data_IF_587698931570
#
_entry.id   IF_587698931570
#
_cell.length_a   1.000
_cell.length_b   1.000
_cell.length_c   1.000
_cell.angle_alpha   90.00
_cell.angle_beta   90.00
_cell.angle_gamma   90.00
#
_symmetry.space_group_name_H-M   'P 1'
#
loop_
_entity.id
_entity.type
_entity.pdbx_description
1 polymer ?
#
# COMPACT_ATOMS: atom_id res chain seq x y z
N UNK A 1 12.71 27.38 -19.05
CA UNK A 1 12.13 26.74 -18.27
C UNK A 1 13.14 25.38 -17.93
N UNK A 2 12.86 25.25 -16.29
CA UNK A 2 14.18 24.61 -15.43
C UNK A 2 13.64 23.76 -16.05
N UNK A 3 14.88 22.58 -16.52
CA UNK A 3 14.51 20.81 -17.14
C UNK A 3 14.26 20.30 -15.70
N UNK A 4 12.74 20.06 -16.00
CA UNK A 4 12.45 19.21 -14.66
C UNK A 4 12.85 18.00 -14.09
N UNK A 5 12.75 17.72 -12.56
CA UNK A 5 13.27 16.50 -12.65
C UNK A 5 12.82 15.39 -12.92
N UNK A 6 13.65 14.37 -13.67
CA UNK A 6 13.01 13.04 -13.98
C UNK A 6 13.35 11.61 -13.55
N UNK A 7 12.93 10.38 -13.42
CA UNK A 7 13.43 9.56 -13.70
C UNK A 7 14.07 9.32 -13.86
N UNK A 8 15.56 8.35 -13.65
CA UNK A 8 16.82 8.27 -14.19
C UNK A 8 16.91 7.11 -15.44
N UNK A 9 15.42 6.16 -14.62
CA UNK A 9 15.75 4.86 -15.37
C UNK A 9 13.96 4.28 -15.47
N UNK A 10 13.79 3.63 -16.46
CA UNK A 10 12.44 3.32 -16.71
C UNK A 10 11.80 2.41 -15.34
N UNK A 11 13.06 1.48 -14.59
CA UNK A 11 12.82 0.56 -13.51
C UNK A 11 12.50 1.32 -12.79
N UNK A 12 12.88 2.81 -12.33
CA UNK A 12 13.20 3.89 -11.22
C UNK A 12 11.60 4.14 -11.17
N UNK A 13 11.24 4.13 -12.30
CA UNK A 13 9.66 5.08 -12.37
C UNK A 13 8.70 3.91 -12.26
N UNK A 14 9.35 2.66 -12.23
CA UNK A 14 8.48 1.19 -11.94
C UNK A 14 8.03 1.03 -10.68
N UNK A 15 9.42 1.27 -10.21
CA UNK A 15 9.70 0.69 -8.62
C UNK A 15 9.27 1.53 -7.56
N UNK A 16 8.83 3.04 -8.41
CA UNK A 16 8.17 4.18 -7.31
C UNK A 16 6.45 3.72 -7.54
N UNK A 17 6.17 3.31 -9.06
CA UNK A 17 5.05 3.04 -9.15
C UNK A 17 4.12 2.07 -8.14
N UNK A 18 5.38 0.66 -8.14
CA UNK A 18 4.81 -0.38 -7.39
C UNK A 18 5.04 0.04 -5.75
N UNK A 19 5.91 0.87 -5.39
CA UNK A 19 5.60 1.73 -3.83
C UNK A 19 4.90 2.40 -3.85
N UNK A 20 3.71 3.18 -4.37
CA UNK A 20 2.40 4.06 -4.54
C UNK A 20 1.58 2.79 -4.12
N UNK A 21 1.28 1.54 -5.19
CA UNK A 21 0.35 0.65 -5.37
C UNK A 21 0.28 -0.46 -4.32
N UNK A 22 1.39 -1.32 -4.03
CA UNK A 22 1.93 -2.19 -3.23
C UNK A 22 2.10 -1.47 -1.78
N UNK A 23 0.90 -1.25 -0.74
CA UNK A 23 1.21 -0.53 0.07
C UNK A 23 0.29 -1.31 1.70
N UNK A 24 -0.25 -0.94 2.32
CA UNK A 24 -0.66 -1.70 3.44
C UNK A 24 -2.28 -2.48 2.86
N UNK A 25 -3.03 -1.85 1.82
CA UNK A 25 -3.80 -2.61 1.01
C UNK A 25 -3.77 -4.03 1.00
N UNK A 26 -2.29 -4.22 0.28
CA UNK A 26 -2.15 -5.34 0.20
C UNK A 26 -1.95 -6.44 1.24
N UNK A 27 -1.30 -6.17 2.56
CA UNK A 27 -1.07 -6.90 3.26
C UNK A 27 -1.69 -7.02 4.81
N UNK A 28 -2.37 -5.94 4.96
CA UNK A 28 -3.85 -6.10 5.88
C UNK A 28 -5.23 -6.03 5.58
N UNK A 29 -5.22 -5.72 3.99
CA UNK A 29 -6.89 -5.56 4.22
C UNK A 29 -7.12 -7.15 3.22
N UNK A 30 -6.53 -6.96 1.51
CA UNK A 30 -6.53 -7.69 0.89
C UNK A 30 -7.01 -9.53 1.89
N UNK A 31 -6.11 -9.86 2.66
CA UNK A 31 -6.03 -11.27 2.80
C UNK A 31 -7.84 -11.75 3.86
N UNK A 32 -8.37 -10.65 4.29
CA UNK A 32 -9.52 -10.40 5.21
C UNK A 32 -10.25 -10.44 3.60
N UNK A 33 -10.47 -9.06 3.05
CA UNK A 33 -11.76 -8.97 2.18
C UNK A 33 -11.57 -10.41 1.37
N UNK A 34 -10.53 -11.20 0.94
CA UNK A 34 -10.94 -12.16 0.00
C UNK A 34 -11.29 -13.25 0.67
N UNK A 35 -11.11 -13.81 1.78
CA UNK A 35 -11.55 -14.81 3.13
C UNK A 35 -13.20 -14.41 3.45
N UNK A 36 -13.78 -12.96 3.63
CA UNK A 36 -15.23 -12.60 3.63
C UNK A 36 -15.75 -12.57 2.64
N UNK A 37 -15.32 -12.65 1.41
CA UNK A 37 -16.44 -12.71 -0.36
C UNK A 37 -16.04 -13.90 -0.41
N UNK A 38 -15.52 -14.85 -0.07
CA UNK A 38 -15.44 -16.48 -0.64
C UNK A 38 -13.97 -16.82 -1.08
N UNK A 39 -13.11 -16.02 -0.77
CA UNK A 39 -11.75 -16.64 -1.03
C UNK A 39 -11.49 -16.70 -2.29
N UNK A 40 -11.46 -17.89 -3.28
CA UNK A 40 -10.85 -17.95 -4.64
C UNK A 40 -12.20 -17.35 -5.26
N UNK A 41 -13.59 -17.67 -5.34
CA UNK A 41 -14.50 -16.89 -5.99
C UNK A 41 -14.53 -15.26 -5.97
N UNK A 42 -13.95 -14.74 -5.21
CA UNK A 42 -13.65 -13.17 -4.99
C UNK A 42 -12.31 -13.07 -6.25
N UNK A 43 -11.58 -13.57 -6.03
CA UNK A 43 -10.23 -13.36 -7.53
C UNK A 43 -10.67 -12.55 -8.40
N UNK A 44 -11.45 -13.62 -9.26
CA UNK A 44 -11.87 -13.66 -10.48
C UNK A 44 -12.32 -12.41 -10.91
N UNK A 45 -13.54 -11.53 -10.14
CA UNK A 45 -14.05 -10.34 -10.43
C UNK A 45 -12.64 -9.37 -10.49
N UNK A 46 -12.28 -10.18 -8.90
CA UNK A 46 -11.02 -8.92 -8.69
C UNK A 46 -9.64 -8.45 -10.26
N UNK A 47 -9.48 -9.73 -10.37
CA UNK A 47 -8.86 -9.79 -11.62
C UNK A 47 -9.33 -9.07 -12.70
N UNK A 48 -10.49 -9.35 -13.14
CA UNK A 48 -11.43 -8.81 -13.85
C UNK A 48 -11.75 -6.73 -13.91
N UNK A 49 -11.53 -6.34 -12.63
CA UNK A 49 -11.41 -5.35 -12.42
C UNK A 49 -10.17 -4.45 -12.25
N UNK A 50 -8.78 -5.48 -12.26
CA UNK A 50 -7.52 -4.80 -12.88
C UNK A 50 -7.80 -4.62 -14.15
N UNK A 51 -8.40 -5.23 -15.23
CA UNK A 51 -8.26 -4.88 -16.77
C UNK A 51 -9.30 -3.94 -17.21
N UNK A 52 -10.33 -4.00 -16.19
CA UNK A 52 -11.81 -3.51 -16.85
C UNK A 52 -11.32 -1.52 -16.57
N UNK A 53 -10.89 -1.68 -15.07
CA UNK A 53 -10.88 -0.27 -14.45
C UNK A 53 -9.70 0.31 -13.88
N UNK A 54 -9.54 -0.46 -13.26
CA UNK A 54 -7.92 -0.11 -13.00
C UNK A 54 -6.55 0.19 -13.86
N UNK A 55 -6.21 -0.92 -14.84
CA UNK A 55 -5.31 -0.17 -15.56
C UNK A 55 -5.95 0.68 -16.76
N UNK A 56 -7.03 0.64 -17.62
CA UNK A 56 -6.87 1.97 -17.89
C UNK A 56 -7.37 2.95 -17.45
N UNK A 57 -7.45 3.16 -16.10
CA UNK A 57 -7.59 4.42 -15.25
C UNK A 57 -5.79 4.60 -14.97
N UNK A 58 -5.06 3.73 -14.71
CA UNK A 58 -3.71 4.38 -14.65
C UNK A 58 -2.87 4.31 -16.09
N UNK A 59 -3.29 4.08 -17.03
CA UNK A 59 -2.71 4.64 -18.26
C UNK A 59 -3.27 5.53 -18.61
N UNK A 60 -4.40 6.35 -18.57
CA UNK A 60 -5.02 7.74 -18.44
C UNK A 60 -4.06 8.83 -17.75
N UNK A 61 -4.01 8.34 -16.45
CA UNK A 61 -3.25 9.04 -15.13
C UNK A 61 -2.01 9.36 -16.09
N UNK A 62 -1.31 8.02 -15.88
CA UNK A 62 -0.18 8.10 -17.07
C UNK A 62 0.10 9.08 -18.13
N UNK A 63 -1.04 8.69 -18.76
CA UNK A 63 -0.81 9.88 -20.01
C UNK A 63 -1.10 11.05 -19.90
N UNK A 64 -2.04 11.90 -19.15
CA UNK A 64 -2.29 13.27 -18.37
C UNK A 64 -1.02 13.50 -17.86
N UNK A 65 -0.34 12.91 -17.01
CA UNK A 65 0.19 13.64 -16.34
C UNK A 65 1.63 13.52 -17.07
N UNK A 66 2.04 12.75 -17.94
CA UNK A 66 3.28 12.94 -19.01
C UNK A 66 2.91 14.00 -19.59
N UNK A 67 1.75 14.23 -19.96
CA UNK A 67 1.36 15.13 -21.24
C UNK A 67 1.42 16.48 -20.62
N UNK A 68 0.58 16.67 -19.61
CA UNK A 68 0.16 18.19 -18.53
C UNK A 68 2.09 18.61 -17.93
N UNK A 69 2.17 17.43 -17.62
CA UNK A 69 3.65 18.04 -16.91
C UNK A 69 3.69 18.96 -15.74
N UNK A 70 2.43 18.38 -15.46
CA UNK A 70 1.53 19.48 -13.82
C UNK A 70 0.97 18.79 -12.91
N UNK A 71 1.18 18.65 -11.65
CA UNK A 71 0.63 18.23 -10.52
C UNK A 71 -0.82 17.83 -11.20
N UNK A 72 -1.50 17.24 -10.41
CA UNK A 72 -3.15 16.49 -10.26
C UNK A 72 -4.22 17.85 -10.70
N UNK A 73 -3.76 19.10 -10.43
CA UNK A 73 -4.98 19.83 -10.50
C UNK A 73 -4.20 20.79 -11.63
N UNK A 74 -3.18 21.03 -11.53
CA UNK A 74 -2.62 21.85 -13.27
C UNK A 74 -3.05 20.94 -14.19
N UNK A 75 -2.74 19.66 -14.12
CA UNK A 75 -3.33 18.33 -15.04
C UNK A 75 -4.43 18.69 -15.94
N UNK A 76 -5.22 18.57 -14.69
CA UNK A 76 -6.50 18.83 -14.99
C UNK A 76 -7.50 19.86 -16.31
N UNK A 77 -6.07 21.18 -15.55
CA UNK A 77 -7.02 22.57 -16.17
C UNK A 77 -6.18 22.65 -17.35
N UNK A 78 -4.95 22.15 -17.99
CA UNK A 78 -4.14 21.81 -19.26
C UNK A 78 -5.27 20.90 -19.86
N UNK A 79 -5.27 19.91 -19.71
CA UNK A 79 -6.16 18.97 -20.33
C UNK A 79 -7.11 19.74 -21.22
N UNK A 80 -8.56 19.77 -19.82
CA UNK A 80 -9.90 20.04 -20.45
C UNK A 80 -9.89 21.55 -20.02
N UNK A 81 -9.09 22.17 -19.81
CA UNK A 81 -9.45 23.88 -19.03
C UNK A 81 -9.52 24.41 -18.49
N UNK A 82 -8.69 25.27 -17.77
CA UNK A 82 -9.19 25.85 -15.94
C UNK A 82 -10.63 26.23 -14.99
N UNK A 83 -11.79 25.82 -16.23
CA UNK A 83 -12.68 25.92 -15.29
C UNK A 83 -12.66 24.23 -14.82
N UNK A 84 -12.16 23.57 -15.11
CA UNK A 84 -12.54 22.69 -14.79
C UNK A 84 -11.22 21.52 -13.64
N UNK A 85 -10.41 22.89 -13.47
CA UNK A 85 -9.22 22.55 -12.18
C UNK A 85 -9.87 22.01 -10.92
N UNK A 86 -11.15 22.30 -11.00
CA UNK A 86 -11.69 21.55 -9.61
C UNK A 86 -12.10 20.05 -9.29
N UNK A 87 -11.82 19.45 -10.66
CA UNK A 87 -11.87 17.84 -10.78
C UNK A 87 -10.59 17.25 -10.49
N UNK A 88 -9.19 17.90 -10.79
CA UNK A 88 -8.01 17.56 -9.93
C UNK A 88 -7.51 17.98 -8.20
N UNK A 89 -8.56 19.49 -8.33
CA UNK A 89 -9.16 19.56 -6.23
C UNK A 89 -9.56 18.77 -5.64
N UNK A 90 -10.40 18.13 -6.44
CA UNK A 90 -11.33 16.90 -5.90
C UNK A 90 -10.19 15.77 -5.24
N UNK A 91 -9.81 15.33 -6.12
CA UNK A 91 -8.45 14.43 -6.35
C UNK A 91 -7.48 14.80 -5.12
N UNK A 92 -7.17 15.92 -5.12
CA UNK A 92 -6.25 16.32 -4.39
C UNK A 92 -6.51 16.20 -2.60
N UNK A 93 -7.90 16.94 -2.51
CA UNK A 93 -8.21 16.56 -1.24
C UNK A 93 -7.99 15.42 -0.54
N UNK A 94 -9.48 14.45 -2.06
CA UNK A 94 -9.68 13.55 -1.06
C UNK A 94 -8.68 12.64 -0.56
N UNK A 95 -7.10 12.31 -1.58
CA UNK A 95 -6.03 11.82 -1.38
C UNK A 95 -5.25 12.13 -0.26
N UNK A 96 -5.39 13.86 0.15
CA UNK A 96 -4.89 14.35 1.25
C UNK A 96 -5.54 14.48 2.46
N UNK A 97 -6.80 13.53 2.66
CA UNK A 97 -7.28 13.29 3.75
C UNK A 97 -7.18 11.86 3.93
N UNK A 98 -6.53 11.27 2.90
CA UNK A 98 -6.70 10.01 3.08
C UNK A 98 -4.76 9.70 3.66
N UNK A 99 -4.16 10.70 3.49
CA UNK A 99 -2.71 10.78 3.55
C UNK A 99 -2.58 11.44 5.21
N UNK A 100 -3.47 11.70 6.35
CA UNK A 100 -3.76 12.33 7.11
C UNK A 100 -3.96 10.86 7.94
N UNK A 101 -4.66 9.66 7.95
CA UNK A 101 -4.66 8.44 8.66
C UNK A 101 -4.01 8.00 8.35
N UNK A 102 -3.29 7.49 6.64
CA UNK A 102 -2.30 6.79 6.83
C UNK A 102 -0.98 7.32 6.90
N UNK A 103 -0.57 8.52 7.46
CA UNK A 103 0.72 8.90 8.50
C UNK A 103 0.56 7.47 9.64
N UNK A 104 -0.80 7.96 10.53
CA UNK A 104 -0.79 7.25 11.29
C UNK A 104 -0.58 5.84 11.84
N UNK A 105 -1.45 5.39 10.38
CA UNK A 105 -1.02 3.99 10.24
C UNK A 105 0.44 3.36 9.96
N UNK A 106 0.81 4.10 9.05
CA UNK A 106 2.52 4.12 8.95
C UNK A 106 3.66 4.41 9.96
N UNK A 107 3.13 5.23 11.07
CA UNK A 107 3.74 5.23 12.48
C UNK A 107 3.50 3.57 13.31
N UNK A 108 2.17 3.17 12.89
CA UNK A 108 1.59 1.60 14.11
C UNK A 108 2.99 0.47 13.18
N UNK A 109 3.05 0.56 11.92
CA UNK A 109 3.49 -0.45 11.44
C UNK A 109 5.21 -0.32 11.95
N UNK A 110 5.81 0.82 11.84
CA UNK A 110 7.28 1.47 12.25
C UNK A 110 7.57 1.03 13.74
N UNK A 111 6.32 1.09 14.56
CA UNK A 111 6.43 0.77 16.22
C UNK A 111 6.68 -0.88 16.61
N UNK A 112 5.50 -1.18 15.52
CA UNK A 112 5.18 -2.54 15.98
C UNK A 112 6.66 -3.80 15.17
N UNK A 113 6.85 -3.47 13.84
CA UNK A 113 8.66 -3.77 13.78
C UNK A 113 9.54 -3.32 14.95
N UNK A 114 9.69 -2.33 15.34
CA UNK A 114 10.64 -2.30 16.67
C UNK A 114 10.63 -2.78 17.43
N UNK A 115 9.08 -2.87 17.87
CA UNK A 115 8.42 -3.79 19.02
C UNK A 115 8.81 -5.60 18.90
N UNK A 116 8.46 -5.64 18.03
CA UNK A 116 9.01 -7.17 17.41
C UNK A 116 10.35 -7.46 17.44
N UNK A 117 11.14 -6.84 16.22
CA UNK A 117 12.59 -6.76 16.44
C UNK A 117 13.33 -7.07 17.90
N UNK A 118 12.82 -6.07 19.05
CA UNK A 118 13.30 -6.22 20.36
C UNK A 118 12.57 -7.13 21.20
N UNK A 119 11.94 -8.09 21.15
CA UNK A 119 10.95 -9.20 21.69
C UNK A 119 10.19 -8.54 22.60
N UNK A 120 9.88 -7.49 22.75
CA UNK A 120 8.32 -6.34 23.79
C UNK A 120 7.03 -7.49 23.65
N UNK A 121 6.56 -7.54 22.54
CA UNK A 121 5.66 -8.62 22.32
C UNK A 121 5.22 -9.75 23.21
N UNK A 122 6.54 -9.98 24.11
CA UNK A 122 7.00 -11.84 24.41
C UNK A 122 6.40 -11.43 26.00
N UNK A 123 6.26 -10.08 26.58
CA UNK A 123 5.99 -9.66 28.05
C UNK A 123 4.23 -9.51 27.93
N UNK A 124 3.73 -9.78 27.20
CA UNK A 124 2.32 -8.92 26.91
C UNK A 124 1.56 -9.85 26.17
N UNK A 125 0.49 -9.75 26.40
CA UNK A 125 -0.37 -10.62 25.24
C UNK A 125 -0.87 -9.29 24.03
N UNK A 126 -0.59 -10.15 22.60
CA UNK A 126 -0.59 -9.19 21.54
C UNK A 126 -2.16 -7.85 21.62
N UNK A 127 -3.19 -8.57 22.13
CA UNK A 127 -4.22 -7.49 22.28
C UNK A 127 -4.16 -6.87 23.42
N UNK A 128 -3.97 -7.52 24.66
CA UNK A 128 -3.32 -6.32 25.52
C UNK A 128 -2.44 -5.27 25.51
N UNK A 129 -1.29 -5.37 24.73
CA UNK A 129 -0.38 -4.68 24.00
C UNK A 129 -0.95 -3.77 23.22
N UNK A 130 -1.73 -3.87 22.24
CA UNK A 130 -2.55 -3.10 21.56
C UNK A 130 -3.09 -2.25 21.77
N UNK A 131 -4.24 -2.60 23.18
CA UNK A 131 -4.49 -1.69 24.14
C UNK A 131 -3.95 -0.51 24.65
N UNK A 132 -3.06 -0.96 25.18
CA UNK A 132 -1.76 -0.14 25.94
C UNK A 132 -1.33 0.71 24.75
N UNK A 133 -0.83 0.49 23.74
CA UNK A 133 -0.28 1.67 22.74
C UNK A 133 -1.52 2.51 21.75
N UNK A 134 -2.56 1.83 21.66
CA UNK A 134 -3.75 2.77 21.04
C UNK A 134 -4.23 3.85 21.86
N UNK A 135 -4.57 3.32 23.06
CA UNK A 135 -4.90 4.64 24.07
C UNK A 135 -3.74 5.14 24.89
N UNK A 136 -2.47 4.64 24.44
CA UNK A 136 -1.83 5.68 24.75
C UNK A 136 -0.75 6.99 24.10
N UNK A 137 -1.19 8.56 24.96
CA UNK A 137 -1.07 9.62 23.90
C UNK A 137 -0.15 9.74 23.20
N UNK A 138 1.23 9.44 24.24
CA UNK A 138 2.44 9.86 23.28
C UNK A 138 2.93 8.90 22.70
N UNK A 139 2.81 7.74 22.39
CA UNK A 139 3.73 6.55 21.63
C UNK A 139 3.28 6.38 20.34
N UNK A 140 1.80 6.50 19.49
CA UNK A 140 1.26 6.71 18.13
C UNK A 140 1.38 8.23 17.60
N UNK A 141 1.43 9.26 18.85
CA UNK A 141 2.11 10.74 18.28
C UNK A 141 3.35 10.79 17.72
N UNK A 142 4.34 9.91 18.36
CA UNK A 142 5.62 9.81 18.31
C UNK A 142 6.26 9.01 17.15
N UNK A 143 5.36 7.95 17.12
CA UNK A 143 5.53 7.10 15.66
C UNK A 143 4.94 7.91 14.15
N UNK A 144 3.93 8.40 14.53
CA UNK A 144 3.36 9.29 13.27
C UNK A 144 3.73 10.56 12.96
N UNK A 145 4.96 10.76 14.43
CA UNK A 145 5.58 12.35 13.31
C UNK A 145 6.93 11.76 12.84
N UNK A 146 7.84 10.35 13.58
CA UNK A 146 8.56 9.84 13.00
C UNK A 146 8.14 9.54 11.83
N UNK A 147 7.23 8.94 11.28
CA UNK A 147 6.57 8.31 10.16
C UNK A 147 6.37 9.51 8.92
N UNK A 148 6.01 10.81 9.58
CA UNK A 148 5.71 12.10 8.77
C UNK A 148 7.04 12.62 8.07
N UNK A 149 8.41 12.60 9.27
CA UNK A 149 9.44 12.70 9.31
C UNK A 149 10.34 12.25 8.22
N UNK A 150 10.51 10.66 8.29
CA UNK A 150 11.13 9.93 7.19
C UNK A 150 10.43 10.34 5.60
N UNK A 151 9.39 10.48 5.30
CA UNK A 151 8.48 10.94 4.28
C UNK A 151 9.20 11.77 4.03
N UNK A 152 9.09 13.24 4.76
CA UNK A 152 9.26 14.57 4.33
C UNK A 152 10.76 14.86 3.90
N UNK A 153 11.71 13.91 4.50
CA UNK A 153 13.23 14.02 4.43
C UNK A 153 13.30 13.32 3.40
N UNK A 154 12.96 11.87 2.48
CA UNK A 154 12.47 11.35 0.77
C UNK A 154 12.17 12.11 0.53
N UNK A 155 11.50 13.03 0.46
CA UNK A 155 10.56 14.12 -0.85
C UNK A 155 11.57 15.18 -1.07
N UNK A 156 12.14 15.71 0.64
CA UNK A 156 12.94 16.66 0.37
C UNK A 156 13.97 16.53 -0.44
N UNK A 157 14.87 15.67 -0.90
CA UNK A 157 15.69 14.93 -1.50
C UNK A 157 15.67 14.97 -3.11
N UNK A 158 14.11 15.32 -3.67
CA UNK A 158 13.48 15.37 -5.02
C UNK A 158 13.53 13.77 -5.45
N UNK A 159 13.30 13.61 -6.69
CA UNK A 159 12.39 12.45 -7.20
C UNK A 159 13.86 11.06 -7.53
N UNK A 160 15.12 11.85 -7.66
CA UNK A 160 16.14 10.78 -8.30
C UNK A 160 16.51 10.35 -6.74
N UNK A 161 17.34 11.23 -5.96
CA UNK A 161 18.04 11.35 -4.78
C UNK A 161 16.89 10.49 -3.43
N UNK A 162 15.77 10.82 -3.69
CA UNK A 162 15.15 11.03 -2.49
C UNK A 162 14.32 9.80 -3.14
N UNK A 163 12.44 9.82 -3.92
CA UNK A 163 11.88 8.94 -4.34
C UNK A 163 12.06 7.72 -4.92
N UNK A 164 13.13 7.25 -6.23
CA UNK A 164 13.80 6.62 -6.48
C UNK A 164 14.92 6.07 -5.92
N UNK A 165 15.57 6.55 -4.87
CA UNK A 165 16.46 5.68 -3.81
C UNK A 165 15.93 4.73 -3.48
N UNK A 166 14.69 5.71 -2.48
CA UNK A 166 14.38 4.95 -1.64
C UNK A 166 13.27 3.32 -2.14
N UNK A 167 12.40 3.78 -3.01
CA UNK A 167 11.25 2.63 -3.80
C UNK A 167 12.71 1.91 -4.08
N UNK A 168 13.89 1.86 -5.08
CA UNK A 168 14.71 0.80 -5.15
C UNK A 168 15.52 -0.15 -4.12
N UNK A 169 15.14 0.19 -2.73
CA UNK A 169 15.55 -0.33 -1.75
C UNK A 169 14.19 -1.19 -1.48
N UNK A 170 13.12 -0.58 -0.36
CA UNK A 170 11.96 -0.57 -0.03
C UNK A 170 11.23 -2.22 -1.48
N UNK A 171 11.15 -1.99 -2.20
CA UNK A 171 10.24 -2.64 -3.24
C UNK A 171 10.75 -4.35 -3.16
N UNK A 172 12.06 -3.79 -3.56
CA UNK A 172 12.86 -5.38 -3.61
C UNK A 172 13.11 -6.25 -2.47
N UNK A 173 13.46 -5.51 -1.06
CA UNK A 173 12.66 -6.04 0.33
C UNK A 173 11.33 -6.41 0.43
N UNK A 174 10.41 -5.62 0.50
CA UNK A 174 9.04 -6.08 0.41
C UNK A 174 9.25 -7.67 0.32
N UNK A 175 9.08 -7.72 -1.36
CA UNK A 175 8.67 -8.71 -2.18
C UNK A 175 9.38 -10.02 -1.65
N UNK A 176 10.77 -10.29 -1.59
CA UNK A 176 11.78 -11.00 -0.69
C UNK A 176 11.21 -11.25 0.66
N UNK A 177 10.79 -10.81 1.37
CA UNK A 177 10.12 -10.63 2.89
C UNK A 177 9.01 -11.48 2.73
N UNK A 178 7.87 -11.05 2.04
CA UNK A 178 6.70 -11.50 1.52
C UNK A 178 6.95 -12.88 1.12
N UNK A 179 8.26 -13.39 0.15
CA UNK A 179 8.23 -14.68 -0.50
C UNK A 179 8.84 -15.20 0.75
N UNK A 180 9.63 -15.06 1.71
CA UNK A 180 9.69 -16.01 3.12
C UNK A 180 8.72 -16.07 3.62
N UNK A 181 7.73 -15.19 3.87
CA UNK A 181 7.00 -15.42 4.58
C UNK A 181 5.54 -16.03 3.73
N UNK A 182 5.54 -16.82 2.51
CA UNK A 182 4.70 -17.47 2.24
C UNK A 182 5.57 -18.84 2.17
N UNK A 183 6.83 -18.81 2.21
CA UNK A 183 7.36 -20.38 2.12
C UNK A 183 7.61 -20.93 3.08
N UNK A 184 7.21 -19.95 4.27
CA UNK A 184 6.64 -20.35 6.08
C UNK A 184 5.45 -20.84 5.82
N UNK A 185 4.68 -20.09 5.43
CA UNK A 185 3.23 -20.29 5.33
C UNK A 185 2.94 -21.76 4.87
N UNK A 186 2.88 -21.77 3.46
CA UNK A 186 2.99 -22.89 2.40
C UNK A 186 3.25 -24.21 3.49
N UNK A 187 4.73 -24.28 4.66
CA UNK A 187 5.07 -25.60 4.85
C UNK A 187 4.66 -25.71 6.25
N UNK A 188 3.78 -24.66 6.82
CA UNK A 188 2.84 -25.62 7.74
C UNK A 188 2.23 -26.66 7.39
N UNK A 189 2.16 -27.37 8.56
CA UNK A 189 0.34 -28.77 8.49
C UNK A 189 -0.43 -27.87 8.59
N UNK A 190 -1.19 -28.38 7.57
CA UNK A 190 -2.65 -27.87 7.39
C UNK A 190 -2.52 -26.70 6.94
N UNK A 191 -1.70 -26.16 6.22
CA UNK A 191 -1.83 -25.61 5.27
C UNK A 191 -2.48 -25.20 3.98
N UNK A 192 -2.93 -26.92 3.72
CA UNK A 192 -3.23 -26.80 2.53
C UNK A 192 -4.68 -26.45 2.60
N UNK A 193 -5.54 -26.37 3.73
CA UNK A 193 -6.77 -25.80 3.92
C UNK A 193 -6.56 -24.75 3.32
N UNK A 194 -6.06 -23.79 3.96
CA UNK A 194 -5.85 -22.13 3.28
C UNK A 194 -5.75 -21.61 2.05
N UNK A 195 -5.04 -23.28 1.55
CA UNK A 195 -4.56 -22.90 -0.14
C UNK A 195 -5.48 -23.35 -0.59
N UNK A 196 -6.74 -24.45 -0.31
CA UNK A 196 -8.00 -24.46 -1.12
C UNK A 196 -8.62 -23.40 -1.26
N UNK A 197 -8.80 -22.96 0.33
CA UNK A 197 -10.04 -21.56 0.18
C UNK A 197 -9.30 -20.61 -0.23
N UNK A 198 -8.07 -20.55 -0.63
CA UNK A 198 -7.46 -19.16 -1.26
C UNK A 198 -7.84 -19.51 -3.10
N UNK A 199 -7.39 -20.35 -3.31
CA UNK A 199 -7.59 -20.73 -5.14
C UNK A 199 -8.62 -21.91 -5.53
N UNK A 200 -9.25 -22.45 -4.86
CA UNK A 200 -10.38 -23.56 -5.27
C UNK A 200 -12.21 -22.42 -4.99
N UNK A 201 -12.77 -22.18 -6.13
CA UNK A 201 -13.50 -21.49 -6.12
C UNK A 201 -15.06 -21.90 -6.02
N UNK A 202 -15.41 -21.61 -5.42
CA UNK A 202 -17.18 -21.97 -4.86
C UNK A 202 -18.08 -20.94 -6.31
N UNK A 203 -18.18 -21.26 -7.27
CA UNK A 203 -18.88 -20.31 -8.30
C UNK A 203 -20.14 -20.01 -7.66
N UNK A 204 -20.46 -20.44 -6.73
CA UNK A 204 -22.30 -19.80 -6.01
C UNK A 204 -21.81 -18.41 -5.55
N UNK A 205 -20.47 -18.23 -4.94
CA UNK A 205 -20.33 -17.02 -4.35
C UNK A 205 -20.43 -15.65 -5.79
N UNK A 206 -20.21 -16.07 -6.99
CA UNK A 206 -20.42 -14.83 -7.85
C UNK A 206 -21.47 -14.26 -7.91
N UNK A 207 -22.53 -15.35 -7.64
CA UNK A 207 -24.26 -14.56 -7.43
C UNK A 207 -24.64 -13.44 -7.17
N UNK A 208 -23.53 -13.41 -5.72
CA UNK A 208 -23.99 -12.41 -5.04
C UNK A 208 -23.10 -11.46 -5.65
N UNK A 209 -23.81 -9.95 -5.57
CA UNK A 209 -23.31 -8.62 -6.06
C UNK A 209 -22.32 -7.84 -5.26
N UNK A 210 -22.63 -8.52 -4.18
CA UNK A 210 -21.82 -8.00 -2.72
C UNK A 210 -19.97 -8.53 -2.88
N UNK A 211 -20.01 -9.86 -3.74
CA UNK A 211 -18.24 -10.09 -4.48
C UNK A 211 -17.64 -8.85 -5.28
N UNK A 212 -18.86 -8.78 -6.46
CA UNK A 212 -18.22 -7.94 -7.39
C UNK A 212 -18.13 -6.61 -6.98
N UNK A 213 -18.75 -6.61 -6.04
CA UNK A 213 -18.72 -4.44 -5.12
C UNK A 213 -17.25 -4.71 -3.95
N UNK A 214 -17.01 -5.72 -3.54
CA UNK A 214 -15.77 -5.78 -3.00
C UNK A 214 -14.50 -6.01 -3.61
N UNK A 215 -14.63 -6.86 -4.86
CA UNK A 215 -13.34 -7.00 -5.88
C UNK A 215 -13.07 -5.48 -6.58
N UNK A 216 -14.28 -4.65 -6.99
CA UNK A 216 -14.41 -3.55 -7.47
C UNK A 216 -13.55 -2.45 -6.42
N UNK A 217 -13.72 -2.47 -5.25
CA UNK A 217 -13.39 -1.77 -4.01
C UNK A 217 -12.05 -1.88 -3.93
N UNK A 218 -11.70 -3.25 -3.74
CA UNK A 218 -10.33 -4.00 -3.53
C UNK A 218 -9.35 -3.20 -4.95
N UNK A 219 -9.76 -3.34 -5.81
CA UNK A 219 -9.26 -3.21 -7.23
C UNK A 219 -8.74 -1.89 -7.00
N UNK A 220 -9.44 -1.02 -6.51
CA UNK A 220 -9.57 0.64 -6.99
C UNK A 220 -8.51 1.22 -5.66
N UNK A 221 -8.45 0.39 -4.25
CA UNK A 221 -8.17 0.80 -3.59
C UNK A 221 -6.33 0.38 -3.51
N UNK A 222 -6.41 -0.94 -4.22
CA UNK A 222 -4.85 -1.62 -3.89
C UNK A 222 -4.43 -0.84 -4.97
N UNK A 223 -4.79 -0.28 -6.42
CA UNK A 223 -3.99 0.28 -7.28
C UNK A 223 -3.36 1.42 -7.11
N UNK A 224 -4.20 1.94 -6.46
CA UNK A 224 -3.89 3.79 -6.17
C UNK A 224 -4.72 4.61 -7.43
N UNK A 225 -5.52 3.67 -8.36
CA UNK A 225 -6.14 4.10 -9.68
C UNK A 225 -6.79 5.31 -9.28
N UNK A 226 -7.11 6.34 -10.16
CA UNK A 226 -7.46 7.79 -9.95
C UNK A 226 -7.45 8.66 -8.55
N UNK A 227 -6.03 8.06 -8.04
CA UNK A 227 -5.57 8.88 -6.32
C UNK A 227 -4.86 10.24 -7.10
N UNK A 228 -4.29 10.52 -8.28
CA UNK A 228 -3.72 11.56 -9.03
C UNK A 228 -2.31 11.41 -8.21
N UNK A 229 -2.07 10.41 -7.66
CA UNK A 229 -0.20 9.74 -6.99
C UNK A 229 0.41 9.39 -8.73
N UNK A 230 -0.45 8.54 -9.09
CA UNK A 230 0.18 7.66 -10.50
C UNK A 230 0.68 9.33 -11.49
N UNK A 231 -0.37 10.06 -11.46
CA UNK A 231 -0.53 11.33 -12.47
C UNK A 231 0.32 12.61 -12.35
N UNK A 232 0.78 11.97 -10.77
CA UNK A 232 1.99 13.42 -10.08
C UNK A 232 3.28 12.68 -10.55
N UNK A 233 3.82 11.26 -10.39
CA UNK A 233 4.93 10.71 -10.45
C UNK A 233 4.80 10.76 -12.52
N UNK A 234 3.84 10.19 -13.06
CA UNK A 234 3.99 10.51 -14.50
C UNK A 234 4.22 12.25 -15.05
N UNK A 235 4.73 12.65 -14.11
CA UNK A 235 4.89 14.14 -14.60
C UNK A 235 6.68 14.20 -14.55
N UNK A 236 7.33 13.04 -13.90
CA UNK A 236 8.64 13.09 -13.96
C UNK A 236 9.01 11.82 -14.52
N UNK A 237 8.24 11.42 -15.63
CA UNK A 237 8.30 10.32 -16.76
C UNK A 237 9.23 10.66 -18.01
N UNK A 238 10.47 9.83 -18.30
CA UNK A 238 10.96 9.97 -19.67
C UNK A 238 9.85 10.01 -20.93
N UNK A 239 10.06 10.77 -21.92
CA UNK A 239 9.12 10.96 -23.36
C UNK A 239 9.25 9.23 -24.08
N UNK A 240 10.08 9.02 -23.89
CA UNK A 240 10.14 7.53 -24.57
C UNK A 240 9.90 6.10 -23.30
N UNK A 241 9.23 6.59 -22.01
CA UNK A 241 8.83 5.26 -21.65
C UNK A 241 7.54 5.20 -22.14
N UNK A 242 7.40 3.55 -22.13
CA UNK A 242 5.97 2.82 -22.06
C UNK A 242 4.42 3.34 -20.79
N UNK A 243 3.94 3.68 -21.26
CA UNK A 243 2.48 4.10 -20.95
C UNK A 243 1.48 2.92 -20.01
N UNK A 244 1.49 1.84 -21.21
CA UNK A 244 0.81 0.78 -20.97
C UNK A 244 1.90 -0.37 -20.59
N UNK A 245 2.76 -0.40 -20.74
CA UNK A 245 3.38 -1.46 -20.38
C UNK A 245 3.94 -1.16 -18.78
N UNK A 246 4.09 -0.13 -18.73
CA UNK A 246 4.57 0.34 -17.07
C UNK A 246 3.52 0.41 -16.68
N UNK A 247 2.14 1.23 -16.73
CA UNK A 247 0.75 0.80 -16.32
C UNK A 247 0.88 -0.82 -15.47
N UNK A 248 0.62 -1.67 -16.90
CA UNK A 248 0.59 -3.41 -16.54
C UNK A 248 1.44 -3.89 -15.48
N UNK A 249 2.61 -3.65 -15.82
CA UNK A 249 3.95 -4.44 -14.88
C UNK A 249 3.70 -3.54 -13.26
N UNK A 250 2.68 -2.52 -13.04
CA UNK A 250 2.26 -1.79 -11.44
C UNK A 250 1.33 -2.85 -10.94
N UNK A 251 0.12 -2.91 -12.29
CA UNK A 251 -0.72 -3.60 -12.07
C UNK A 251 -0.95 -4.92 -11.47
N UNK A 252 0.03 -5.51 -12.03
CA UNK A 252 0.09 -6.52 -11.73
C UNK A 252 0.91 -7.49 -10.85
N UNK A 253 2.40 -6.27 -10.31
CA UNK A 253 2.50 -6.31 -9.48
C UNK A 253 1.77 -6.06 -8.18
N UNK A 254 1.22 -5.00 -8.09
CA UNK A 254 -0.08 -4.59 -6.76
C UNK A 254 -0.77 -5.99 -6.36
N UNK A 255 -0.61 -6.64 -7.79
CA UNK A 255 -1.94 -8.25 -7.20
C UNK A 255 -0.80 -9.01 -6.71
N UNK A 256 0.25 -9.00 -7.36
CA UNK A 256 1.04 -10.08 -6.96
C UNK A 256 1.73 -9.98 -5.86
N UNK A 257 1.62 -8.87 -5.23
CA UNK A 257 2.23 -8.85 -3.89
C UNK A 257 0.87 -8.97 -2.76
N UNK A 258 -0.67 -8.47 -3.08
CA UNK A 258 -1.69 -8.86 -2.78
C UNK A 258 -2.08 -10.44 -2.08
N UNK A 259 -1.14 -11.09 -3.74
CA UNK A 259 -1.83 -12.93 -3.70
C UNK A 259 -0.39 -13.08 -2.61
N UNK A 260 0.63 -12.76 -2.37
CA UNK A 260 1.26 -13.01 -1.72
C UNK A 260 1.18 -13.00 -0.24
N UNK A 261 0.85 -11.78 0.15
CA UNK A 261 0.33 -11.16 1.29
C UNK A 261 -0.69 -12.52 1.74
N UNK A 262 -1.67 -12.61 1.44
CA UNK A 262 -3.02 -13.63 0.93
C UNK A 262 -2.36 -15.19 1.53
N UNK A 263 -1.58 -15.41 0.63
CA UNK A 263 -0.47 -16.77 1.05
C UNK A 263 0.36 -16.79 2.37
N UNK A 264 0.48 -15.76 2.73
CA UNK A 264 1.64 -15.79 3.55
C UNK A 264 0.69 -15.82 4.84
N UNK A 265 -0.73 -15.07 5.06
CA UNK A 265 -1.71 -14.94 6.13
C UNK A 265 -2.26 -15.70 6.49
N UNK A 266 -3.31 -16.29 4.83
CA UNK A 266 -4.34 -17.38 5.16
C UNK A 266 -3.95 -18.77 5.41
N UNK A 267 -3.42 -19.26 4.33
CA UNK A 267 -2.69 -20.56 5.11
C UNK A 267 -2.55 -20.93 6.53
N UNK A 268 -1.52 -19.81 6.63
CA UNK A 268 -0.94 -19.96 8.20
C UNK A 268 -2.22 -19.35 9.21
N UNK A 269 -3.05 -18.99 8.94
CA UNK A 269 -4.07 -18.91 9.97
C UNK A 269 -5.00 -20.33 10.05
N UNK A 270 -5.18 -20.96 8.53
CA UNK A 270 -5.85 -21.97 8.68
C UNK A 270 -5.27 -23.08 9.35
N UNK A 271 -3.72 -23.30 8.81
CA UNK A 271 -3.02 -24.34 9.49
C UNK A 271 -3.23 -24.25 11.32
N UNK A 272 -3.02 -22.99 11.72
CA UNK A 272 -2.80 -22.95 13.43
C UNK A 272 -3.96 -23.41 14.11
N UNK A 273 -5.67 -22.71 13.27
CA UNK A 273 -6.77 -22.70 13.81
C UNK A 273 -7.85 -23.34 12.98
N UNK A 274 -9.13 -23.51 13.74
CA UNK A 274 -9.79 -24.32 13.08
C UNK A 274 -10.77 -23.46 12.04
N UNK A 275 -11.53 -23.98 10.96
CA UNK A 275 -12.11 -23.18 9.65
C UNK A 275 -13.06 -22.27 10.53
N UNK A 276 -13.97 -22.46 11.53
CA UNK A 276 -14.39 -21.39 12.04
C UNK A 276 -13.78 -20.14 12.41
N UNK A 277 -12.78 -20.74 13.78
CA UNK A 277 -12.36 -19.54 13.87
C UNK A 277 -10.94 -19.04 13.11
N UNK A 278 -10.67 -19.80 12.11
CA UNK A 278 -9.60 -19.00 10.84
C UNK A 278 -10.40 -17.99 10.33
N UNK A 279 -11.87 -18.23 10.02
CA UNK A 279 -12.99 -17.11 9.65
C UNK A 279 -13.08 -15.97 10.28
N UNK A 280 -13.34 -16.31 11.67
CA UNK A 280 -13.94 -14.89 12.92
C UNK A 280 -11.95 -14.58 12.73
N UNK A 281 -11.44 -14.67 12.61
CA UNK A 281 -9.61 -13.96 13.02
C UNK A 281 -9.66 -13.06 11.58
N UNK A 282 -9.97 -13.57 10.63
CA UNK A 282 -10.07 -12.41 9.25
C UNK A 282 -11.08 -11.48 9.60
N UNK A 283 -12.35 -12.08 9.57
CA UNK A 283 -13.00 -10.86 10.03
C UNK A 283 -13.31 -9.61 11.28
N UNK A 284 -11.91 -9.68 12.19
CA UNK A 284 -11.51 -9.05 13.17
C UNK A 284 -10.86 -7.61 12.66
N UNK A 285 -10.90 -7.40 11.39
CA UNK A 285 -10.61 -5.81 10.76
C UNK A 285 -9.11 -5.72 10.38
N UNK A 286 -8.74 -5.08 10.06
CA UNK A 286 -7.65 -4.46 9.33
C UNK A 286 -6.71 -4.61 10.56
N UNK A 287 -6.80 -3.61 11.73
CA UNK A 287 -6.33 -3.56 13.02
C UNK A 287 -6.05 -4.95 13.55
N UNK A 288 -7.18 -5.28 14.27
CA UNK A 288 -7.25 -6.75 14.83
C UNK A 288 -6.36 -7.76 14.06
N UNK A 289 -6.63 -8.11 12.89
CA UNK A 289 -5.81 -8.93 12.34
C UNK A 289 -4.48 -8.62 12.25
N UNK A 290 -4.02 -7.67 12.36
CA UNK A 290 -2.52 -7.05 11.76
C UNK A 290 -1.69 -7.14 13.39
N UNK A 291 -2.28 -6.10 14.16
CA UNK A 291 -1.56 -5.45 15.23
C UNK A 291 -1.77 -6.57 16.39
N UNK A 292 -2.84 -7.99 16.46
CA UNK A 292 -3.32 -8.71 17.20
C UNK A 292 -3.18 -9.94 17.32
N UNK A 293 -4.01 -10.59 15.93
CA UNK A 293 -3.57 -11.86 15.67
C UNK A 293 -2.77 -12.17 14.64
N UNK A 294 -1.96 -11.69 13.81
CA UNK A 294 -0.74 -11.46 13.05
C UNK A 294 0.20 -12.14 14.33
N UNK A 295 0.81 -11.45 15.27
CA UNK A 295 1.41 -11.62 15.83
C UNK A 295 1.62 -12.22 17.32
N UNK A 296 0.16 -12.95 17.73
CA UNK A 296 -0.99 -14.05 18.35
C UNK A 296 -0.45 -16.12 17.10
N UNK A 297 -0.36 -15.57 15.97
CA UNK A 297 -0.48 -16.90 15.02
C UNK A 297 1.26 -17.03 15.41
N UNK A 298 2.30 -15.70 14.93
CA UNK A 298 3.46 -15.99 14.55
C UNK A 298 4.72 -16.56 15.65
N UNK A 299 3.35 -16.33 17.06
CA UNK A 299 4.18 -17.09 18.68
C UNK A 299 4.33 -18.67 18.81
N UNK A 300 3.18 -18.75 17.68
CA UNK A 300 2.80 -20.52 17.46
C UNK A 300 3.31 -21.26 16.06
N UNK A 301 4.28 -20.16 15.77
CA UNK A 301 4.61 -20.90 14.37
C UNK A 301 6.16 -21.13 14.86
N UNK A 302 6.60 -22.22 14.44
CA UNK A 302 8.49 -22.18 14.63
C UNK A 302 9.04 -21.10 13.89
N UNK A 303 10.17 -20.60 14.56
CA UNK A 303 10.64 -19.36 13.92
C UNK A 303 9.82 -18.47 13.75
N UNK A 304 8.80 -18.22 14.03
CA UNK A 304 8.31 -17.16 14.22
C UNK A 304 8.69 -15.85 15.13
N UNK A 305 9.62 -15.98 15.87
CA UNK A 305 10.60 -14.91 16.85
C UNK A 305 11.11 -13.86 15.51
N UNK A 306 11.55 -14.56 14.46
CA UNK A 306 12.60 -13.93 13.37
C UNK A 306 11.55 -13.70 12.76
N UNK A 307 10.92 -14.26 12.15
CA UNK A 307 9.53 -13.93 11.06
C UNK A 307 8.49 -12.98 11.10
N UNK A 308 8.25 -12.87 12.32
CA UNK A 308 7.25 -11.29 12.84
C UNK A 308 7.87 -10.14 12.63
N UNK A 309 8.82 -9.65 13.03
CA UNK A 309 9.75 -8.57 12.29
C UNK A 309 9.83 -8.26 11.37
N UNK A 310 10.17 -9.73 10.62
CA UNK A 310 10.55 -9.27 8.89
C UNK A 310 9.20 -9.06 8.13
N UNK A 311 7.80 -9.56 8.76
CA UNK A 311 6.43 -9.36 8.27
C UNK A 311 6.13 -7.65 8.69
N UNK A 312 6.53 -7.03 10.00
CA UNK A 312 6.61 -5.63 9.96
C UNK A 312 7.56 -5.43 9.23
N UNK A 313 8.39 -5.58 9.09
CA UNK A 313 9.43 -4.67 8.17
C UNK A 313 9.00 -4.56 6.77
N UNK A 314 8.12 -5.46 5.95
CA UNK A 314 7.32 -6.11 4.45
C UNK A 314 6.35 -4.79 5.00
N UNK A 315 5.43 -4.69 6.00
CA UNK A 315 4.27 -4.01 6.33
C UNK A 315 4.61 -2.18 6.57
N UNK A 316 6.06 -2.13 7.43
CA UNK A 316 6.25 -0.98 7.27
C UNK A 316 7.18 0.04 6.01
N UNK A 317 7.75 -1.42 4.87
CA UNK A 317 8.11 -0.56 4.04
C UNK A 317 7.35 0.08 2.71
N UNK A 318 6.35 -1.30 2.60
CA UNK A 318 4.94 -1.04 1.88
C UNK A 318 3.99 -0.10 2.11
N UNK A 319 4.18 0.64 4.01
CA UNK A 319 3.30 1.44 4.21
C UNK A 319 3.80 2.66 3.73
N UNK A 320 5.45 2.96 3.81
CA UNK A 320 6.43 3.94 3.82
C UNK A 320 6.33 4.49 2.52
N UNK A 321 6.41 3.31 1.79
CA UNK A 321 6.53 3.61 -0.29
C UNK A 321 5.38 4.65 -0.88
N UNK A 322 3.86 3.92 -0.23
CA UNK A 322 2.67 4.80 -0.65
C UNK A 322 2.68 6.19 0.24
N UNK A 323 3.40 6.49 1.32
CA UNK A 323 3.40 7.70 2.09
C UNK A 323 4.33 8.48 1.52
N UNK A 324 5.17 8.08 1.10
CA UNK A 324 6.20 8.76 -0.02
C UNK A 324 5.29 9.70 -0.90
N UNK A 325 4.48 8.44 -2.17
CA UNK A 325 3.32 9.00 -3.09
C UNK A 325 2.41 9.74 -2.85
N UNK A 326 1.93 10.19 -1.58
CA UNK A 326 0.86 10.68 -1.41
C UNK A 326 1.54 12.63 -1.12
N UNK A 327 2.70 12.17 0.00
CA UNK A 327 3.25 13.50 -0.02
C UNK A 327 3.69 14.29 -1.11
N UNK A 328 4.51 13.41 -2.23
CA UNK A 328 5.11 13.71 -3.47
C UNK A 328 3.86 14.74 -4.10
N UNK A 329 2.49 14.09 -3.82
CA UNK A 329 1.48 14.17 -4.72
C UNK A 329 0.92 16.20 -4.50
N UNK A 330 1.18 15.80 -2.92
CA UNK A 330 0.44 17.08 -2.35
C UNK A 330 1.83 18.44 -2.43
N UNK A 331 2.62 17.62 -2.26
CA UNK A 331 3.71 18.63 -2.86
C UNK A 331 3.92 19.16 -3.84
N UNK A 332 4.06 18.31 -4.88
CA UNK A 332 3.68 18.93 -6.69
C UNK A 332 2.64 19.71 -6.64
N UNK A 333 1.66 19.40 -6.31
CA UNK A 333 0.29 21.16 -6.46
C UNK A 333 0.85 22.31 -6.05
N UNK A 334 1.49 22.79 -4.60
CA UNK A 334 2.04 23.70 -3.86
C UNK A 334 3.13 24.29 -4.95
N UNK A 335 4.41 23.12 -5.35
CA UNK A 335 5.25 23.63 -6.28
C UNK A 335 4.73 24.01 -7.70
N UNK A 336 3.65 23.02 -8.10
CA UNK A 336 3.03 23.85 -9.43
C UNK A 336 2.32 25.49 -8.95
N UNK A 337 2.49 26.37 -7.78
CA UNK A 337 1.64 27.19 -7.12
C UNK A 337 2.83 27.97 -7.12
N UNK A 338 4.25 27.57 -7.67
CA UNK A 338 5.44 28.09 -7.81
C UNK A 338 6.07 28.57 -6.38
N UNK A 339 5.53 27.42 -4.92
CA UNK A 339 6.24 27.27 -3.85
C UNK A 339 7.18 26.26 -4.25
N UNK A 340 8.88 26.47 -3.63
CA UNK A 340 10.06 25.73 -4.09
C UNK A 340 9.88 24.40 -2.93
N UNK A 341 10.42 23.26 -3.66
CA UNK A 341 10.54 22.23 -3.01
C UNK A 341 10.79 21.81 -1.79
N UNK A 342 11.60 22.59 -1.11
CA UNK A 342 11.75 22.93 0.49
C UNK A 342 10.91 23.21 1.33
N UNK A 343 10.42 24.16 1.12
CA UNK A 343 9.42 25.02 1.55
C UNK A 343 7.88 24.37 0.98
N UNK A 344 7.78 23.42 0.08
CA UNK A 344 6.64 23.27 -0.31
C UNK A 344 6.30 21.77 1.10
N UNK A 345 7.43 21.24 0.69
CA UNK A 345 7.79 19.40 1.78
C UNK A 345 7.13 19.79 3.23
N UNK A 346 7.60 20.89 3.72
CA UNK A 346 7.53 21.65 4.92
C UNK A 346 6.21 21.91 5.26
N UNK A 347 5.64 22.60 4.30
CA UNK A 347 4.37 22.60 4.50
C UNK A 347 3.27 22.09 4.46
N UNK A 348 3.41 20.63 3.90
CA UNK A 348 2.96 19.50 3.89
C UNK A 348 3.39 18.82 4.94
N UNK A 349 4.76 18.48 5.34
CA UNK A 349 4.72 17.69 6.53
C UNK A 349 4.28 18.36 7.75
N UNK A 350 3.78 19.79 7.56
CA UNK A 350 3.88 20.30 8.78
C UNK A 350 1.91 20.40 9.07
N UNK A 351 1.30 19.93 7.98
CA UNK A 351 -0.30 20.29 8.16
C UNK A 351 -0.90 18.54 8.71
N UNK A 352 0.05 17.70 8.13
CA UNK A 352 -0.12 16.48 8.49
C UNK A 352 0.47 16.02 10.04
N UNK A 353 1.70 16.40 10.18
CA UNK A 353 1.76 16.42 11.78
C UNK A 353 1.04 16.54 12.61
#
# INVERSE_FOLDING_TARGET
>A
MALGERFSSRWGLILAGLGLAVGTGNLWRFPRIAAENGGAAFLIPWIIFLFIWSLPLMIAEFGIGRGARRGVVGSFATLIGPRFAWMGGFIAVTTTMIMFYYTVVTGWTLKYFVLTLTGGIQEVSPGGYWEIYSTSVWQPIFFHLLAVGIGAFIIQRGVVAGIERANRILIPILFVLLCVAVVRSVTLPGAERGLEFLFNPDLSALKSYKTWLEALTQSAWSTGAGWGMILTYATYMRRKDDLVLNATTIGFGDNSASLLAGMAIVPTTFALLSNEEALEVMASGNEGLTFIWIPQLFNQVPGGTILLPLFFLALFCAALSSLIAMIEMATRILMDAGINRRRAVRLVASAIA
#
